data_IF_861417832394
#
_entry.id   IF_861417832394
#
_cell.length_a   1.000
_cell.length_b   1.000
_cell.length_c   1.000
_cell.angle_alpha   90.00
_cell.angle_beta   90.00
_cell.angle_gamma   90.00
#
_symmetry.space_group_name_H-M   'P 1'
#
loop_
_entity.id
_entity.type
_entity.pdbx_description
1 polymer ?
#
# COMPACT_ATOMS: atom_id res chain seq x y z
N UNK A 1 -4.38 -6.23 12.57
CA UNK A 1 -3.76 -5.12 11.62
C UNK A 1 -3.32 -5.31 10.79
N UNK A 2 -3.67 -4.50 9.63
CA UNK A 2 -3.22 -4.52 8.60
C UNK A 2 -1.91 -4.14 8.04
N UNK A 3 -0.56 -5.06 7.98
CA UNK A 3 0.41 -4.69 7.53
C UNK A 3 0.73 -3.93 6.36
N UNK A 4 -0.13 -3.78 5.21
CA UNK A 4 0.14 -2.93 3.89
C UNK A 4 -0.27 -1.48 4.75
N UNK A 5 -0.93 -1.08 5.79
CA UNK A 5 -1.23 -0.06 5.92
C UNK A 5 -0.48 0.59 7.25
N UNK A 6 0.35 0.18 7.84
CA UNK A 6 1.40 0.35 8.76
C UNK A 6 2.66 0.80 7.61
N UNK A 7 2.90 -0.10 6.87
CA UNK A 7 4.17 0.20 5.43
C UNK A 7 3.44 1.49 4.95
N UNK A 8 2.51 1.95 4.48
CA UNK A 8 1.62 3.28 3.95
C UNK A 8 2.04 4.39 5.06
N UNK A 9 1.76 3.83 6.28
CA UNK A 9 2.08 4.56 7.60
C UNK A 9 3.60 5.40 7.77
N UNK A 10 4.51 4.43 7.42
CA UNK A 10 6.06 4.10 7.61
C UNK A 10 6.29 5.28 6.46
N UNK A 11 6.20 5.15 5.18
CA UNK A 11 6.34 5.75 4.25
C UNK A 11 5.63 7.04 4.05
N UNK A 12 5.31 7.54 5.02
CA UNK A 12 4.83 9.06 5.52
C UNK A 12 3.12 9.27 4.60
N UNK A 13 2.37 8.20 5.21
CA UNK A 13 0.87 7.89 4.50
C UNK A 13 0.61 7.72 2.95
N UNK A 14 2.05 7.41 2.24
CA UNK A 14 1.46 7.90 0.48
C UNK A 14 2.77 7.01 -0.21
N UNK A 15 2.71 6.25 -0.94
CA UNK A 15 3.58 5.68 -1.62
C UNK A 15 2.96 4.78 -3.20
N UNK A 16 3.93 5.02 -4.04
CA UNK A 16 3.66 4.09 -5.24
C UNK A 16 3.49 2.19 -4.92
N UNK A 17 3.12 2.08 -6.09
CA UNK A 17 2.47 0.58 -5.49
C UNK A 17 3.80 -0.59 -5.24
N UNK A 18 5.06 0.14 -6.45
CA UNK A 18 6.54 -0.75 -6.50
C UNK A 18 7.12 -0.52 -5.05
N UNK A 19 7.02 0.44 -4.20
CA UNK A 19 8.02 0.54 -2.58
C UNK A 19 7.28 0.55 -2.04
N UNK A 20 6.23 0.11 -2.26
CA UNK A 20 4.51 -0.64 -1.02
C UNK A 20 4.85 -2.26 -0.96
N UNK A 21 4.94 -2.54 -2.43
CA UNK A 21 5.32 -4.02 -2.53
C UNK A 21 7.06 -5.01 -2.13
N UNK A 22 7.78 -3.49 -2.54
CA UNK A 22 9.53 -3.90 -1.90
C UNK A 22 9.05 -4.11 -0.33
N UNK A 23 8.81 -2.96 0.53
CA UNK A 23 8.67 -2.86 2.06
C UNK A 23 7.91 -3.80 2.44
N UNK A 24 6.94 -4.73 1.80
CA UNK A 24 5.82 -5.79 2.03
C UNK A 24 7.10 -6.79 1.86
N UNK A 25 7.80 -7.22 0.76
CA UNK A 25 8.54 -8.32 0.89
C UNK A 25 9.83 -8.03 1.49
N UNK A 26 10.17 -7.17 2.26
CA UNK A 26 10.85 -7.23 3.09
C UNK A 26 11.08 -7.42 4.18
N UNK A 27 9.92 -7.95 4.67
CA UNK A 27 8.95 -8.75 6.13
C UNK A 27 8.23 -9.49 5.64
N UNK A 28 8.40 -10.17 4.76
CA UNK A 28 8.10 -12.06 4.04
C UNK A 28 6.83 -11.47 3.07
N UNK A 29 5.84 -10.89 3.13
CA UNK A 29 4.96 -10.94 1.98
C UNK A 29 4.97 -10.59 0.69
N UNK A 30 4.30 -11.92 -0.10
CA UNK A 30 4.75 -12.05 -1.75
C UNK A 30 4.49 -11.23 -1.98
N UNK A 31 4.64 -10.37 -3.42
CA UNK A 31 4.32 -9.04 -4.22
C UNK A 31 2.71 -9.75 -4.49
N UNK A 32 1.78 -10.69 -5.26
CA UNK A 32 0.42 -10.72 -5.19
C UNK A 32 0.11 -11.14 -3.86
N UNK A 33 0.31 -11.30 -2.81
CA UNK A 33 -0.32 -11.31 -1.49
C UNK A 33 0.04 -9.24 -0.68
N UNK A 34 0.82 -9.13 -1.36
CA UNK A 34 1.18 -6.97 -0.71
C UNK A 34 -0.14 -6.24 -1.76
N UNK A 35 -0.10 -6.34 -3.06
CA UNK A 35 -1.47 -6.30 -3.99
C UNK A 35 -2.97 -6.48 -3.63
N UNK A 36 -3.31 -7.57 -3.00
CA UNK A 36 -4.24 -8.14 -2.63
C UNK A 36 -5.08 -7.13 -1.53
N UNK A 37 -3.75 -7.61 -0.75
CA UNK A 37 -3.87 -6.53 0.80
C UNK A 37 -4.39 -4.94 0.15
N UNK A 38 -3.47 -4.29 -0.72
CA UNK A 38 -3.58 -3.21 -0.91
C UNK A 38 -4.82 -2.77 -1.77
N UNK A 39 -5.05 -3.91 -2.26
CA UNK A 39 -7.03 -3.44 -2.95
C UNK A 39 -7.84 -3.80 -1.82
N UNK A 40 -8.08 -4.46 -0.81
CA UNK A 40 -8.96 -4.47 0.08
C UNK A 40 -8.74 -3.20 1.35
N UNK A 41 -7.37 -2.27 1.41
CA UNK A 41 -7.45 -1.25 2.00
C UNK A 41 -8.71 -0.21 1.15
N UNK A 42 -8.52 -0.54 0.30
CA UNK A 42 -8.92 0.52 -1.02
C UNK A 42 -10.39 0.33 -0.95
N UNK A 43 -10.99 -1.01 -0.83
CA UNK A 43 -12.64 -1.33 -0.78
C UNK A 43 -12.92 -0.79 0.39
N UNK A 44 -12.20 -1.27 1.64
CA UNK A 44 -12.70 -0.61 2.95
C UNK A 44 -12.58 0.93 3.31
N UNK A 45 -12.16 1.60 1.89
CA UNK A 45 -11.52 3.02 2.06
C UNK A 45 -10.92 3.56 3.21
N UNK A 46 -9.51 2.39 3.65
CA UNK A 46 -8.86 3.23 4.19
C UNK A 46 -7.49 3.08 3.58
N UNK A 47 -7.61 2.96 2.20
CA UNK A 47 -6.51 3.70 1.38
C UNK A 47 -7.34 4.23 0.32
N UNK A 48 -6.79 5.26 -0.32
CA UNK A 48 -7.21 5.74 -2.15
C UNK A 48 -6.38 6.07 -2.91
N UNK A 49 -6.47 5.92 -4.06
CA UNK A 49 -5.79 5.30 -5.13
C UNK A 49 -5.58 7.35 -5.22
N UNK A 50 -3.90 7.40 -5.55
CA UNK A 50 -4.33 9.12 -6.03
C UNK A 50 -3.64 9.25 -7.21
N UNK A 51 -4.36 9.66 -8.40
CA UNK A 51 -3.62 10.19 -9.96
C UNK A 51 -3.27 11.68 -10.18
N UNK A 52 -1.85 11.16 -9.49
CA UNK A 52 -1.02 12.69 -9.94
C UNK A 52 -0.25 12.50 -11.25
N UNK A 53 1.12 12.77 -11.87
CA UNK A 53 2.11 12.13 -12.53
C UNK A 53 2.31 10.87 -12.52
N UNK A 54 2.19 9.96 -11.76
CA UNK A 54 1.75 8.44 -11.41
C UNK A 54 0.86 8.18 -10.24
N UNK A 55 0.71 6.73 -10.56
CA UNK A 55 -0.53 6.20 -9.31
C UNK A 55 0.32 6.17 -8.44
N UNK A 56 -0.53 6.80 -7.30
CA UNK A 56 -0.16 6.36 -5.84
C UNK A 56 -1.31 6.00 -4.56
N UNK A 57 -0.82 5.51 -3.34
CA UNK A 57 -1.90 5.02 -2.73
C UNK A 57 -1.40 5.74 -1.49
N UNK A 58 -2.78 6.53 -1.01
CA UNK A 58 -2.37 6.99 0.47
C UNK A 58 -3.18 6.19 1.22
N UNK A 59 -3.01 6.42 2.46
CA UNK A 59 -3.32 5.71 3.70
C UNK A 59 -4.95 7.07 4.58
N UNK A 60 -5.99 6.41 4.62
CA UNK A 60 -7.03 7.13 4.85
C UNK A 60 -7.35 7.11 6.97
#
# INVERSE_FOLDING_TARGET
MEAIYEILARLGGEADLDTIVEEALKIGIPPPVATRLLMRLVEKGRARVICAPSIRYRAV
#
